data_IF_342996064843
#
_entry.id   IF_342996064843
#
_cell.length_a   1.000
_cell.length_b   1.000
_cell.length_c   1.000
_cell.angle_alpha   90.00
_cell.angle_beta   90.00
_cell.angle_gamma   90.00
#
_symmetry.space_group_name_H-M   'P 1'
#
loop_
_entity.id
_entity.type
_entity.pdbx_description
1 polymer ?
#
# COMPACT_ATOMS: atom_id res chain seq x y z
N UNK A 1 -7.98 -1.05 -13.62
CA UNK A 1 -7.98 -1.38 -15.27
C UNK A 1 -9.21 -2.41 -15.45
N UNK A 2 -9.30 -1.71 -16.81
CA UNK A 2 -10.22 -2.61 -18.30
C UNK A 2 -10.31 -3.95 -17.76
N UNK A 3 -8.90 -4.30 -17.84
CA UNK A 3 -8.65 -5.61 -17.51
C UNK A 3 -8.82 -6.65 -16.31
N UNK A 4 -8.62 -6.00 -15.35
CA UNK A 4 -9.08 -6.40 -13.78
C UNK A 4 -10.64 -6.60 -13.41
N UNK A 5 -10.53 -5.65 -14.41
CA UNK A 5 -12.77 -5.72 -14.03
C UNK A 5 -13.01 -7.02 -14.89
N UNK A 6 -12.59 -7.34 -16.35
CA UNK A 6 -13.18 -8.22 -17.03
C UNK A 6 -12.58 -9.77 -17.04
N UNK A 7 -11.15 -9.81 -15.75
CA UNK A 7 -10.70 -11.25 -15.14
C UNK A 7 -11.40 -11.24 -13.89
N UNK A 8 -11.56 -10.44 -13.01
CA UNK A 8 -12.34 -10.31 -11.90
C UNK A 8 -13.56 -10.28 -11.86
N UNK A 9 -14.08 -11.28 -12.26
CA UNK A 9 -15.41 -11.41 -12.65
C UNK A 9 -16.13 -12.10 -11.47
N UNK A 10 -15.38 -13.24 -10.75
CA UNK A 10 -15.82 -14.20 -9.58
C UNK A 10 -14.96 -14.24 -8.04
N UNK A 11 -15.90 -14.38 -7.35
CA UNK A 11 -14.91 -14.17 -5.95
C UNK A 11 -14.22 -15.67 -5.96
N UNK A 12 -14.08 -16.72 -6.60
CA UNK A 12 -13.23 -17.92 -6.87
C UNK A 12 -12.11 -16.87 -7.67
N UNK A 13 -12.02 -16.30 -8.51
CA UNK A 13 -11.22 -16.09 -9.44
C UNK A 13 -9.93 -14.72 -8.40
N UNK A 14 -11.02 -13.83 -7.95
CA UNK A 14 -10.26 -13.24 -6.78
C UNK A 14 -9.31 -14.21 -5.88
N UNK A 15 -10.38 -14.71 -5.00
CA UNK A 15 -9.54 -15.85 -4.19
C UNK A 15 -7.95 -16.72 -4.09
N UNK A 16 -7.92 -16.89 -6.25
CA UNK A 16 -6.74 -17.50 -7.13
C UNK A 16 -5.69 -16.52 -6.40
N UNK A 17 -6.37 -15.35 -7.19
CA UNK A 17 -5.45 -13.81 -7.54
C UNK A 17 -4.79 -13.46 -5.85
N UNK A 18 -5.68 -13.61 -4.99
CA UNK A 18 -5.69 -13.41 -3.69
C UNK A 18 -4.42 -14.83 -3.10
N UNK A 19 -4.19 -15.43 -3.59
CA UNK A 19 -3.12 -16.86 -3.01
C UNK A 19 -2.13 -16.59 -3.92
N UNK A 20 -1.99 -16.31 -5.42
CA UNK A 20 -0.86 -16.06 -6.52
C UNK A 20 0.02 -14.77 -5.84
N UNK A 21 -1.09 -13.91 -5.02
CA UNK A 21 -0.04 -12.09 -4.70
C UNK A 21 0.57 -12.53 -3.47
N UNK A 22 -0.29 -13.70 -2.07
CA UNK A 22 1.02 -14.04 -1.34
C UNK A 22 1.60 -15.33 -1.65
N UNK A 23 2.07 -15.08 -2.56
CA UNK A 23 3.08 -16.33 -3.13
C UNK A 23 4.37 -14.98 -3.63
N UNK A 24 3.86 -14.09 -4.53
CA UNK A 24 5.04 -13.66 -4.88
C UNK A 24 5.17 -12.66 -3.38
N UNK A 25 4.27 -12.55 -3.22
CA UNK A 25 4.77 -11.63 -1.49
C UNK A 25 6.03 -12.52 -0.76
N UNK A 26 5.52 -13.66 -0.52
CA UNK A 26 6.57 -14.92 -0.04
C UNK A 26 8.09 -14.75 -0.43
N UNK A 27 7.87 -14.39 -2.14
CA UNK A 27 9.13 -14.67 -3.29
C UNK A 27 9.58 -13.02 -2.59
N UNK A 28 9.18 -12.07 -2.79
CA UNK A 28 9.63 -10.76 -2.03
C UNK A 28 10.36 -10.78 -0.76
N UNK A 29 9.67 -11.43 0.25
CA UNK A 29 9.71 -11.15 1.47
C UNK A 29 11.77 -12.36 1.42
N UNK A 30 11.19 -13.44 0.82
CA UNK A 30 12.71 -13.86 0.77
C UNK A 30 13.91 -13.25 -0.33
N UNK A 31 13.57 -12.94 -1.16
CA UNK A 31 14.58 -11.81 -1.47
C UNK A 31 15.00 -10.80 -0.50
N UNK A 32 14.36 -10.24 -0.08
CA UNK A 32 14.41 -9.41 1.07
C UNK A 32 15.55 -9.74 2.64
N UNK A 33 15.12 -11.01 2.60
CA UNK A 33 16.16 -11.76 3.63
C UNK A 33 17.10 -11.93 3.13
N UNK A 34 17.37 -12.86 1.72
CA UNK A 34 18.46 -12.68 1.08
C UNK A 34 19.49 -11.40 1.33
N UNK A 35 19.08 -10.60 0.78
CA UNK A 35 19.76 -9.13 1.27
C UNK A 35 20.64 -8.49 2.57
N UNK A 36 19.31 -9.44 3.30
CA UNK A 36 19.68 -9.13 4.80
C UNK A 36 20.69 -9.83 5.39
N UNK A 37 20.96 -11.58 4.96
CA UNK A 37 21.51 -12.29 6.02
C UNK A 37 22.78 -12.63 4.96
N UNK A 38 22.92 -12.33 3.70
CA UNK A 38 23.67 -13.27 2.70
C UNK A 38 24.49 -11.58 2.16
N UNK A 39 23.44 -10.77 1.75
CA UNK A 39 24.09 -9.35 1.12
C UNK A 39 23.19 -8.97 -0.16
N UNK A 40 23.51 -7.52 -0.90
CA UNK A 40 22.97 -7.31 -2.11
C UNK A 40 24.20 -8.05 -2.98
N UNK A 41 23.81 -8.49 -4.27
CA UNK A 41 24.26 -9.51 -5.11
C UNK A 41 24.83 -8.10 -5.98
N UNK A 42 26.26 -8.43 -6.84
CA UNK A 42 26.59 -7.98 -7.78
C UNK A 42 26.12 -7.02 -8.55
N UNK A 43 24.74 -7.16 -9.38
CA UNK A 43 23.99 -6.58 -9.87
C UNK A 43 23.11 -5.32 -9.34
N UNK A 44 23.30 -5.93 -7.80
CA UNK A 44 22.36 -4.91 -7.28
C UNK A 44 22.84 -3.88 -6.56
N UNK A 45 23.99 -4.41 -6.11
CA UNK A 45 25.36 -3.22 -5.85
C UNK A 45 25.65 -2.68 -6.86
N UNK A 46 25.90 -3.10 -8.05
CA UNK A 46 26.41 -2.02 -9.17
C UNK A 46 24.99 -0.65 -9.56
N UNK A 47 23.68 -1.52 -9.29
CA UNK A 47 22.66 -0.89 -9.60
C UNK A 47 22.80 0.89 -8.56
N UNK A 48 22.52 0.06 -7.16
CA UNK A 48 22.84 1.17 -6.39
C UNK A 48 23.84 2.60 -6.33
N UNK A 49 25.02 1.92 -6.45
CA UNK A 49 26.26 2.96 -6.98
C UNK A 49 26.07 3.66 -8.59
N UNK A 50 25.46 3.49 -9.23
CA UNK A 50 25.21 3.32 -10.36
C UNK A 50 23.90 4.77 -10.73
N UNK A 51 23.07 4.58 -9.90
CA UNK A 51 22.21 5.01 -9.28
C UNK A 51 22.05 6.22 -8.52
N UNK A 52 23.12 6.12 -7.62
CA UNK A 52 23.03 6.98 -6.72
C UNK A 52 22.65 6.64 -5.22
N UNK A 53 21.91 5.61 -5.29
CA UNK A 53 20.87 5.01 -3.87
C UNK A 53 21.70 4.80 -3.04
N UNK A 54 23.11 4.50 -3.50
CA UNK A 54 24.17 3.93 -2.18
C UNK A 54 24.08 4.85 -0.85
N UNK A 55 23.45 6.25 -1.15
CA UNK A 55 23.15 7.49 -0.09
C UNK A 55 22.34 7.27 0.68
N UNK A 56 21.42 7.09 0.17
CA UNK A 56 20.43 6.64 1.02
C UNK A 56 20.39 5.02 1.64
N UNK A 57 20.63 4.07 1.03
CA UNK A 57 20.34 2.77 1.12
C UNK A 57 21.71 2.23 1.79
N UNK A 58 22.83 2.41 1.28
CA UNK A 58 23.83 2.44 2.66
C UNK A 58 24.12 2.82 3.49
N UNK A 59 23.69 3.57 4.40
CA UNK A 59 23.72 4.17 5.59
C UNK A 59 24.76 3.54 6.74
N UNK A 60 26.34 4.51 7.26
CA UNK A 60 26.26 4.00 8.10
C UNK A 60 26.48 3.50 9.38
N UNK A 61 25.00 3.57 9.68
CA UNK A 61 24.27 2.89 10.82
C UNK A 61 23.17 1.59 10.22
N UNK A 62 22.48 1.68 9.07
CA UNK A 62 21.56 1.25 8.47
C UNK A 62 21.31 0.69 7.17
N UNK A 63 21.69 -0.11 6.93
CA UNK A 63 21.62 -0.87 5.33
C UNK A 63 19.75 -0.91 4.88
N UNK A 64 19.39 -0.45 4.34
CA UNK A 64 17.89 -0.67 3.54
C UNK A 64 17.75 -1.23 2.57
N UNK A 65 17.07 -2.25 2.36
CA UNK A 65 16.81 -3.10 1.93
C UNK A 65 15.34 -3.00 1.21
N UNK A 66 15.22 -3.44 0.04
CA UNK A 66 14.53 -2.75 -1.09
C UNK A 66 13.86 -4.51 -1.90
N UNK A 67 14.49 -5.30 -1.81
CA UNK A 67 13.91 -6.63 -2.37
C UNK A 67 14.01 -6.55 -3.85
N UNK A 68 12.93 -7.22 -4.35
CA UNK A 68 12.53 -7.07 -6.11
C UNK A 68 12.14 -5.33 -6.15
N UNK A 69 11.88 -4.53 -5.44
CA UNK A 69 11.30 -3.31 -5.98
C UNK A 69 12.58 -2.25 -6.03
N UNK A 70 12.07 -0.80 -6.46
CA UNK A 70 12.54 -0.10 -7.23
C UNK A 70 13.36 0.22 -5.86
N UNK A 71 12.67 0.91 -4.90
CA UNK A 71 13.61 1.13 -3.60
C UNK A 71 13.24 0.82 -2.47
N UNK A 72 13.92 1.09 -0.98
CA UNK A 72 13.38 0.34 -0.21
C UNK A 72 11.82 1.57 0.79
N UNK A 73 11.82 2.11 0.32
CA UNK A 73 9.91 3.09 0.61
C UNK A 73 9.25 2.35 0.04
N UNK A 74 9.29 2.36 -1.43
CA UNK A 74 8.23 0.86 -2.61
C UNK A 74 8.26 -0.31 -1.45
N UNK A 75 9.33 -1.32 -1.41
CA UNK A 75 9.03 -2.39 -0.34
C UNK A 75 8.66 -1.83 0.27
N UNK A 76 9.41 -1.12 1.58
CA UNK A 76 8.12 -1.04 2.39
C UNK A 76 6.85 -1.01 2.76
N UNK A 77 6.60 -0.23 1.95
CA UNK A 77 4.86 0.03 1.96
C UNK A 77 3.89 -0.97 1.61
N UNK A 78 4.81 -1.83 0.12
CA UNK A 78 4.28 -3.02 -0.07
C UNK A 78 3.73 -3.68 1.09
N UNK A 79 5.25 -4.10 1.73
CA UNK A 79 5.20 -5.00 2.94
C UNK A 79 3.81 -4.50 4.15
N UNK A 80 3.70 -3.02 4.08
CA UNK A 80 2.71 -2.64 4.67
C UNK A 80 1.62 -2.86 4.30
N UNK A 81 0.94 -2.60 2.87
CA UNK A 81 0.19 -3.18 2.42
C UNK A 81 -0.50 -4.65 2.56
N UNK A 82 0.83 -5.51 2.13
CA UNK A 82 0.36 -7.27 2.61
C UNK A 82 0.06 -7.53 3.96
N UNK A 83 0.84 -6.65 4.79
CA UNK A 83 0.63 -6.95 6.11
C UNK A 83 -1.34 -6.60 6.13
N UNK A 84 -1.68 -5.40 6.52
CA UNK A 84 -2.91 -5.42 6.37
C UNK A 84 -3.69 -5.71 5.74
N UNK A 85 -3.51 -6.92 4.27
CA UNK A 85 -4.24 -7.30 3.22
C UNK A 85 -4.62 -8.86 4.05
N UNK A 86 -3.21 -9.51 4.16
CA UNK A 86 -3.50 -11.17 4.59
C UNK A 86 -3.83 -10.85 5.91
N UNK A 87 -3.29 -9.96 6.82
CA UNK A 87 -4.18 -9.62 8.70
C UNK A 87 -5.46 -10.03 8.65
N UNK A 88 -5.82 -9.10 7.68
CA UNK A 88 -7.56 -9.15 7.68
C UNK A 88 -8.44 -10.15 6.88
N UNK A 89 -7.74 -10.80 5.80
CA UNK A 89 -8.31 -11.91 4.92
C UNK A 89 -7.75 -13.26 5.77
N UNK A 90 -6.17 -13.46 6.62
CA UNK A 90 -6.21 -14.42 7.53
C UNK A 90 -7.28 -14.44 8.78
N UNK A 91 -7.47 -13.35 9.43
CA UNK A 91 -8.58 -13.17 10.54
C UNK A 91 -9.43 -13.75 10.00
N UNK A 92 -10.35 -13.30 9.12
CA UNK A 92 -11.97 -14.27 8.83
C UNK A 92 -11.90 -14.76 8.17
N UNK A 93 -10.92 -15.61 7.52
CA UNK A 93 -11.01 -17.30 6.76
C UNK A 93 -11.20 -18.23 7.99
N UNK A 94 -12.32 -18.77 7.12
CA UNK A 94 -13.02 -20.23 7.74
C UNK A 94 -12.37 -21.61 7.65
N UNK A 95 -11.23 -21.33 7.02
CA UNK A 95 -10.37 -22.37 6.68
C UNK A 95 -9.40 -22.08 8.07
N UNK A 96 -9.16 -23.42 8.73
CA UNK A 96 -7.86 -22.98 9.89
C UNK A 96 -6.56 -23.26 9.03
N UNK A 97 -6.07 -24.18 7.78
CA UNK A 97 -4.94 -24.12 6.88
C UNK A 97 -4.91 -22.58 6.54
N UNK A 98 -5.78 -21.57 5.81
CA UNK A 98 -5.66 -21.19 4.77
C UNK A 98 -5.25 -19.79 6.07
N UNK A 99 -6.00 -19.50 6.92
CA UNK A 99 -6.61 -18.68 8.52
C UNK A 99 -5.03 -18.25 8.74
N UNK A 100 -4.23 -19.55 9.37
CA UNK A 100 -2.59 -19.35 9.89
C UNK A 100 -1.58 -18.94 8.67
N UNK A 101 -1.90 -19.57 7.54
CA UNK A 101 -1.18 -18.95 6.08
C UNK A 101 -1.12 -17.86 6.22
N UNK A 102 -2.71 -16.88 5.89
CA UNK A 102 -2.19 -15.74 5.96
C UNK A 102 -2.03 -14.76 6.76
N UNK A 103 -1.95 -15.51 8.21
CA UNK A 103 -1.25 -14.51 9.48
C UNK A 103 -0.12 -14.82 9.53
N UNK A 104 0.67 -15.87 9.06
CA UNK A 104 2.10 -15.80 8.61
C UNK A 104 2.48 -14.89 7.89
N UNK A 105 1.94 -14.87 6.85
CA UNK A 105 2.52 -14.05 5.50
C UNK A 105 2.58 -12.61 6.14
N UNK A 106 0.93 -11.98 6.66
CA UNK A 106 0.95 -10.70 7.50
C UNK A 106 2.29 -10.31 8.22
N UNK A 107 2.49 -11.73 9.03
CA UNK A 107 3.12 -11.09 10.40
C UNK A 107 4.93 -11.08 9.72
N UNK A 108 5.26 -11.96 8.54
CA UNK A 108 6.43 -11.98 7.95
C UNK A 108 6.58 -10.93 6.89
N UNK A 109 5.45 -10.05 6.45
CA UNK A 109 5.30 -8.81 5.81
C UNK A 109 5.64 -7.66 6.76
N UNK A 110 5.03 -7.79 8.09
CA UNK A 110 5.15 -6.42 9.13
C UNK A 110 6.72 -6.58 9.48
N UNK A 111 7.16 -8.10 9.72
CA UNK A 111 9.04 -7.91 10.08
C UNK A 111 9.94 -7.32 8.51
N UNK A 112 9.26 -7.59 7.48
CA UNK A 112 9.65 -7.32 5.94
C UNK A 112 9.90 -5.68 6.04
N UNK A 113 8.37 -5.27 6.56
CA UNK A 113 8.27 -3.68 6.01
C UNK A 113 9.31 -3.12 7.53
N UNK A 114 9.87 -3.33 8.32
CA UNK A 114 10.77 -2.63 9.44
C UNK A 114 11.94 -3.03 8.79
N UNK A 115 13.25 -4.28 8.18
CA UNK A 115 13.75 -4.11 7.74
C UNK A 115 14.20 -3.53 6.65
N UNK A 116 13.22 -2.49 6.22
CA UNK A 116 13.61 -1.32 5.02
C UNK A 116 13.89 -0.22 5.55
N UNK A 117 13.80 0.30 7.16
CA UNK A 117 14.12 1.40 7.70
C UNK A 117 13.24 2.88 6.72
N UNK A 118 12.28 2.31 6.25
CA UNK A 118 11.53 3.25 5.96
C UNK A 118 9.97 3.91 6.63
N UNK A 119 10.11 5.49 7.07
CA UNK A 119 9.07 5.56 7.80
C UNK A 119 8.22 5.60 7.52
N UNK A 120 7.83 6.15 6.65
CA UNK A 120 6.52 6.17 6.10
C UNK A 120 6.06 4.96 5.55
N UNK A 121 6.67 3.97 5.80
CA UNK A 121 5.79 2.38 5.35
C UNK A 121 5.02 2.20 6.99
N UNK A 122 5.47 2.65 7.70
CA UNK A 122 4.64 2.93 9.02
C UNK A 122 2.88 3.22 8.98
N UNK A 123 2.92 4.40 8.45
CA UNK A 123 1.58 4.64 7.99
C UNK A 123 0.83 4.00 7.18
N UNK A 124 1.45 2.70 6.53
CA UNK A 124 0.50 1.81 5.89
C UNK A 124 -0.53 1.44 6.86
N UNK A 125 0.05 0.08 7.54
CA UNK A 125 -0.59 -0.40 8.98
C UNK A 125 -1.59 0.30 9.74
N UNK A 126 -1.18 1.36 10.50
CA UNK A 126 -1.42 2.39 10.81
C UNK A 126 -3.18 3.11 10.22
N UNK A 127 -3.16 3.27 9.01
CA UNK A 127 -4.24 4.12 8.46
C UNK A 127 -4.98 3.21 7.71
N UNK A 128 -4.50 1.85 7.45
CA UNK A 128 -5.38 0.36 7.08
C UNK A 128 -5.90 0.34 8.68
N UNK A 129 -5.55 -0.32 9.89
CA UNK A 129 -6.48 -0.16 11.04
C UNK A 129 -7.43 0.73 11.41
N UNK A 130 -6.55 2.19 10.79
CA UNK A 130 -7.97 3.37 11.49
C UNK A 130 -9.15 3.05 9.73
N UNK A 131 -8.78 2.55 8.78
CA UNK A 131 -9.88 2.47 8.31
C UNK A 131 -10.87 1.54 8.61
N UNK A 132 -10.38 0.76 8.88
CA UNK A 132 -10.92 -1.25 9.34
C UNK A 132 -11.57 -0.63 10.29
N UNK A 133 -11.26 -0.09 11.36
CA UNK A 133 -12.08 0.48 12.89
C UNK A 133 -13.88 1.03 12.14
N UNK A 134 -13.47 2.33 11.03
CA UNK A 134 -14.15 3.05 10.60
C UNK A 134 -15.47 2.72 9.60
N UNK A 135 -14.57 1.07 9.14
CA UNK A 135 -15.93 0.42 7.98
C UNK A 135 -16.43 -0.94 8.89
N UNK A 136 -15.58 -1.24 9.94
CA UNK A 136 -16.19 -2.71 10.70
C UNK A 136 -17.17 -2.22 11.33
N UNK A 137 -18.38 -3.42 10.92
CA UNK A 137 -19.75 -3.53 11.96
C UNK A 137 -19.68 -3.99 13.33
N UNK A 138 -18.19 -4.72 13.35
CA UNK A 138 -18.17 -5.14 14.63
C UNK A 138 -17.43 -4.45 15.47
N UNK A 139 -18.33 -4.31 16.62
CA UNK A 139 -17.85 -3.35 17.77
C UNK A 139 -16.27 -3.72 18.28
N UNK A 140 -16.41 -5.08 19.01
CA UNK A 140 -15.30 -6.05 18.54
C UNK A 140 -13.88 -5.50 18.50
N UNK A 141 -13.86 -5.93 17.59
CA UNK A 141 -12.53 -5.83 15.90
C UNK A 141 -12.40 -4.08 15.89
N UNK A 142 -13.47 -3.30 15.86
CA UNK A 142 -13.28 -1.86 15.78
C UNK A 142 -12.68 -1.58 17.07
N UNK A 143 -12.80 -1.65 18.39
CA UNK A 143 -12.17 -1.31 19.49
C UNK A 143 -11.03 -2.11 19.56
N UNK A 144 -10.45 -3.44 19.13
CA UNK A 144 -9.58 -3.92 18.99
C UNK A 144 -8.56 -3.34 18.44
N UNK A 145 -9.10 -2.92 17.31
CA UNK A 145 -8.01 -2.11 16.00
C UNK A 145 -7.71 -0.89 16.35
N UNK A 146 -8.58 -0.16 16.78
CA UNK A 146 -8.80 1.33 17.44
C UNK A 146 -7.35 1.22 18.97
N UNK A 147 -7.97 0.24 19.89
CA UNK A 147 -6.51 0.07 21.04
C UNK A 147 -5.33 -0.45 20.45
N UNK A 148 -5.27 -1.13 19.48
CA UNK A 148 -4.00 -1.85 18.72
C UNK A 148 -3.23 -0.57 18.04
N UNK A 149 -4.34 0.31 17.27
CA UNK A 149 -3.23 1.59 16.51
C UNK A 149 -3.29 2.82 17.61
N UNK A 150 -3.69 2.75 18.51
CA UNK A 150 -3.85 3.61 19.69
C UNK A 150 -2.19 3.24 20.40
N UNK A 151 -1.96 2.00 20.65
CA UNK A 151 -0.69 1.38 21.58
C UNK A 151 0.49 1.57 20.30
N UNK A 152 -0.26 0.99 19.31
CA UNK A 152 1.26 1.34 18.08
C UNK A 152 1.38 2.91 18.22
N UNK A 153 0.77 3.92 18.08
CA UNK A 153 0.78 5.42 18.02
C UNK A 153 1.41 5.61 19.79
N UNK A 154 1.52 5.52 20.68
CA UNK A 154 1.65 5.52 21.62
C UNK A 154 3.38 4.67 22.06
N UNK A 155 3.50 3.88 21.95
CA UNK A 155 4.87 3.21 21.72
C UNK A 155 5.82 4.22 20.76
N UNK A 156 5.54 4.44 19.98
CA UNK A 156 6.60 4.92 19.03
C UNK A 156 6.35 6.62 18.96
N UNK A 157 5.33 7.34 19.69
CA UNK A 157 5.59 8.95 20.35
C UNK A 157 6.07 9.08 21.70
N UNK A 158 5.69 8.17 22.43
CA UNK A 158 5.79 8.82 23.57
C UNK A 158 6.87 7.47 24.74
N UNK A 159 7.14 6.65 24.24
CA UNK A 159 8.20 5.47 24.54
C UNK A 159 9.19 5.47 24.46
N UNK A 160 10.37 5.15 25.26
CA UNK A 160 11.62 4.85 25.15
C UNK A 160 12.21 3.14 25.00
N UNK A 161 11.12 2.61 25.31
CA UNK A 161 11.57 1.03 24.85
C UNK A 161 12.26 0.72 23.44
N UNK A 162 13.25 0.25 23.40
CA UNK A 162 13.83 -0.38 22.47
C UNK A 162 14.84 0.99 21.69
N UNK A 163 15.13 2.29 22.37
CA UNK A 163 16.04 3.03 21.71
C UNK A 163 17.21 2.68 21.24
N UNK A 164 18.31 1.71 21.99
CA UNK A 164 19.58 0.67 21.88
C UNK A 164 18.96 0.22 20.07
N UNK A 165 17.94 0.13 19.70
CA UNK A 165 17.73 -0.36 18.60
C UNK A 165 17.78 0.91 17.02
N UNK A 166 18.56 1.24 16.42
CA UNK A 166 18.72 2.29 15.24
C UNK A 166 17.63 1.86 14.17
N UNK A 167 16.64 1.29 14.06
CA UNK A 167 15.70 0.92 13.09
C UNK A 167 14.56 1.57 14.13
N UNK A 168 14.28 0.96 15.27
CA UNK A 168 12.87 1.46 16.14
C UNK A 168 13.01 3.44 16.28
N UNK A 169 14.34 3.51 16.60
CA UNK A 169 14.51 4.84 17.00
C UNK A 169 14.12 5.92 15.98
N UNK A 170 14.87 5.34 14.29
CA UNK A 170 14.36 5.88 13.14
C UNK A 170 12.98 5.73 12.87
N UNK A 171 12.49 4.78 13.34
CA UNK A 171 10.87 4.67 12.87
C UNK A 171 9.75 5.88 13.84
N UNK A 172 10.61 6.45 15.06
CA UNK A 172 9.88 7.42 16.28
C UNK A 172 10.45 8.43 15.40
N UNK A 173 11.43 8.81 14.45
CA UNK A 173 11.29 10.50 14.44
C UNK A 173 10.28 10.33 13.12
N UNK A 174 9.45 9.51 12.43
CA UNK A 174 8.26 9.69 11.65
C UNK A 174 7.18 10.42 12.73
N UNK A 175 7.13 10.17 13.79
CA UNK A 175 5.90 11.11 14.51
C UNK A 175 6.73 12.46 15.69
N UNK A 176 7.68 12.80 15.06
CA UNK A 176 8.51 14.43 15.39
C UNK A 176 8.78 15.17 14.49
N UNK A 177 8.14 15.02 13.33
CA UNK A 177 8.23 15.66 11.81
C UNK A 177 9.21 17.13 12.30
N UNK A 178 8.75 17.72 13.29
CA UNK A 178 9.38 19.19 12.84
C UNK A 178 10.99 19.15 12.93
N UNK A 179 11.44 17.64 14.07
CA UNK A 179 12.80 17.60 14.22
C UNK A 179 13.45 16.66 13.08
N UNK A 180 13.13 16.62 12.17
CA UNK A 180 13.18 15.75 10.93
C UNK A 180 14.24 16.42 9.79
N UNK A 181 15.10 17.18 9.54
CA UNK A 181 15.76 17.57 8.92
C UNK A 181 14.96 16.85 7.01
N UNK A 182 14.62 15.70 7.34
CA UNK A 182 14.37 15.26 5.78
C UNK A 182 12.80 15.92 5.24
N UNK A 183 12.11 15.85 6.37
CA UNK A 183 10.82 16.55 6.21
C UNK A 183 11.07 17.99 6.36
N UNK A 184 11.72 18.99 6.80
CA UNK A 184 12.32 20.15 6.36
C UNK A 184 12.51 20.69 5.22
N UNK A 185 13.46 19.75 4.60
CA UNK A 185 14.09 19.91 3.43
C UNK A 185 12.17 19.69 2.05
N UNK A 186 11.48 19.01 2.43
CA UNK A 186 10.74 18.77 1.57
C UNK A 186 9.73 19.56 1.47
N UNK A 187 9.33 20.33 2.98
CA UNK A 187 8.61 21.38 2.91
C UNK A 187 9.26 22.63 1.99
N UNK A 188 10.15 23.02 2.36
CA UNK A 188 11.13 24.21 1.65
C UNK A 188 10.79 24.04 -0.11
N UNK A 189 11.37 22.76 -0.75
CA UNK A 189 10.87 21.76 -1.87
C UNK A 189 9.65 22.34 -2.30
N UNK A 190 8.62 21.82 -1.37
CA UNK A 190 7.24 21.60 -1.65
C UNK A 190 6.81 23.51 -2.48
N UNK A 191 7.17 24.42 -1.35
CA UNK A 191 7.49 25.99 -1.56
C UNK A 191 7.56 26.39 -2.54
N UNK A 192 8.97 25.90 -3.01
CA UNK A 192 9.68 26.53 -4.28
C UNK A 192 8.52 26.12 -5.59
N UNK A 193 8.56 24.70 -5.61
CA UNK A 193 7.67 24.15 -6.36
C UNK A 193 6.39 24.71 -6.37
N UNK A 194 5.78 25.54 -5.42
CA UNK A 194 4.60 26.26 -5.41
C UNK A 194 4.37 27.13 -6.09
N UNK A 195 5.43 28.15 -6.15
CA UNK A 195 5.86 29.60 -6.31
C UNK A 195 5.99 28.94 -7.97
N UNK A 196 6.80 27.96 -8.49
CA UNK A 196 7.10 28.25 -9.85
C UNK A 196 5.94 26.98 -10.71
N UNK A 197 4.98 27.04 -10.27
CA UNK A 197 3.78 26.10 -10.78
C UNK A 197 2.99 26.77 -10.49
N UNK A 198 2.56 28.23 -10.17
CA UNK A 198 1.43 29.36 -9.81
C UNK A 198 0.77 29.44 -11.48
N UNK A 199 1.49 29.52 -12.32
CA UNK A 199 1.29 29.96 -13.42
C UNK A 199 1.16 28.86 -14.32
N UNK A 200 1.19 27.71 -13.78
CA UNK A 200 1.23 26.00 -14.60
C UNK A 200 0.03 25.16 -14.28
N UNK A 201 -1.24 25.58 -14.84
CA UNK A 201 -2.91 24.65 -14.29
C UNK A 201 -2.18 23.18 -14.50
N UNK A 202 -1.72 23.13 -15.89
CA UNK A 202 -1.68 21.92 -16.39
C UNK A 202 0.12 21.24 -15.73
N UNK A 203 0.35 22.02 -14.95
CA UNK A 203 1.80 21.13 -14.84
C UNK A 203 3.52 21.29 -15.85
N UNK A 204 4.38 20.56 -15.85
CA UNK A 204 5.33 20.39 -16.90
C UNK A 204 5.12 19.67 -17.89
N UNK A 205 4.55 18.75 -17.73
CA UNK A 205 4.52 17.84 -18.75
C UNK A 205 4.65 16.30 -17.99
N UNK A 206 4.16 14.97 -18.44
CA UNK A 206 4.64 13.70 -17.95
C UNK A 206 5.63 13.69 -18.32
N UNK A 207 6.13 12.80 -17.36
CA UNK A 207 7.89 12.81 -16.89
C UNK A 207 8.79 13.29 -16.95
N UNK A 208 8.39 14.92 -16.50
CA UNK A 208 9.07 15.73 -16.50
C UNK A 208 9.40 16.27 -15.22
N UNK A 209 8.99 15.50 -14.36
CA UNK A 209 8.85 15.80 -12.93
C UNK A 209 10.37 14.76 -11.92
N UNK A 210 10.78 15.29 -11.22
CA UNK A 210 12.05 15.01 -10.52
C UNK A 210 13.41 14.64 -11.19
N UNK A 211 14.50 14.30 -10.35
CA UNK A 211 15.95 14.24 -10.77
C UNK A 211 15.82 13.24 -12.18
N UNK A 212 14.91 12.23 -12.19
CA UNK A 212 15.05 11.40 -13.23
C UNK A 212 14.92 11.87 -14.39
N UNK A 213 14.42 12.68 -14.32
CA UNK A 213 14.06 13.96 -15.82
C UNK A 213 15.02 14.75 -16.33
N UNK A 214 15.95 14.88 -15.50
CA UNK A 214 17.17 15.66 -16.22
C UNK A 214 17.75 15.34 -17.24
N UNK A 215 17.64 14.08 -17.31
CA UNK A 215 17.73 13.53 -19.08
C UNK A 215 17.03 14.21 -19.94
N UNK A 216 15.89 14.83 -19.91
CA UNK A 216 15.20 15.65 -20.95
C UNK A 216 15.37 17.09 -21.01
N UNK A 217 16.16 17.40 -19.90
CA UNK A 217 16.11 19.07 -20.17
C UNK A 217 16.90 19.50 -18.54
N UNK A 218 17.35 20.42 -17.94
CA UNK A 218 17.42 21.50 -16.67
C UNK A 218 16.37 22.42 -16.37
N UNK A 219 15.46 21.91 -15.86
CA UNK A 219 14.67 23.13 -15.01
C UNK A 219 14.19 22.34 -13.76
N UNK A 220 13.50 23.59 -13.10
CA UNK A 220 13.47 23.44 -11.59
C UNK A 220 13.18 22.56 -11.25
N UNK A 221 11.68 21.67 -11.92
CA UNK A 221 11.14 20.49 -11.63
C UNK A 221 11.92 19.18 -11.61
N UNK A 222 13.17 19.16 -12.49
CA UNK A 222 13.85 18.38 -12.69
C UNK A 222 15.54 18.39 -11.44
N UNK A 223 15.40 19.27 -11.04
CA UNK A 223 16.79 19.72 -9.83
C UNK A 223 16.05 19.24 -8.42
N UNK A 224 14.49 19.36 -8.38
CA UNK A 224 14.32 18.37 -7.20
C UNK A 224 13.71 17.30 -7.20
N UNK A 225 14.28 16.36 -5.76
CA UNK A 225 14.02 15.36 -6.00
C UNK A 225 11.77 15.05 -5.13
N UNK A 226 11.47 14.05 -6.60
CA UNK A 226 10.03 13.73 -6.15
C UNK A 226 10.00 12.34 -4.70
N UNK A 227 9.72 13.23 -4.06
CA UNK A 227 9.49 12.63 -2.62
C UNK A 227 8.27 12.27 -2.11
N UNK A 228 7.40 12.50 -3.24
CA UNK A 228 5.55 12.41 -2.92
C UNK A 228 5.42 11.86 -4.11
N UNK A 229 4.33 10.69 -4.24
CA UNK A 229 3.85 10.59 -5.55
C UNK A 229 2.61 11.50 -5.97
N UNK A 230 1.94 12.41 -4.86
CA UNK A 230 0.77 13.54 -5.16
C UNK A 230 2.17 14.82 -5.65
N UNK A 231 2.97 15.24 -5.38
CA UNK A 231 4.09 15.83 -5.53
C UNK A 231 4.52 15.93 -7.08
N UNK A 232 5.04 14.43 -7.27
CA UNK A 232 5.17 13.97 -9.13
C UNK A 232 4.18 14.05 -9.64
N UNK A 233 2.82 13.94 -9.31
CA UNK A 233 1.55 14.53 -9.77
C UNK A 233 1.46 15.80 -10.52
N UNK A 234 1.53 16.68 -9.58
CA UNK A 234 1.21 17.63 -9.26
C UNK A 234 2.50 18.24 -10.28
N UNK A 235 3.67 18.42 -10.13
CA UNK A 235 4.85 18.44 -10.89
C UNK A 235 4.66 18.56 -12.56
N UNK A 236 4.06 17.19 -12.70
CA UNK A 236 3.85 16.79 -14.07
C UNK A 236 2.26 17.43 -14.57
N UNK A 237 1.74 17.02 -14.08
CA UNK A 237 -0.08 17.79 -14.52
C UNK A 237 -0.43 18.71 -14.18
N UNK A 238 0.20 19.41 -12.96
CA UNK A 238 -0.46 20.66 -12.51
C UNK A 238 -1.11 20.80 -11.63
N UNK A 239 -2.18 21.54 -11.04
CA UNK A 239 -3.33 21.77 -10.27
C UNK A 239 -4.91 20.80 -10.35
N UNK A 240 -4.95 20.10 -11.80
CA UNK A 240 -5.60 20.12 -12.71
C UNK A 240 -5.86 18.49 -12.69
N UNK A 241 -4.52 18.43 -12.60
CA UNK A 241 -4.37 16.99 -12.58
C UNK A 241 -3.95 15.98 -11.20
N UNK A 242 -3.59 16.90 -10.42
CA UNK A 242 -3.76 16.35 -9.11
C UNK A 242 -4.96 16.02 -8.42
N UNK A 243 -6.04 17.16 -8.65
CA UNK A 243 -7.30 17.38 -8.29
C UNK A 243 -8.14 16.15 -9.00
N UNK A 244 -7.75 15.68 -10.47
CA UNK A 244 -8.45 14.55 -11.17
C UNK A 244 -7.87 13.47 -10.52
N UNK A 245 -6.32 13.50 -10.13
CA UNK A 245 -6.01 12.15 -9.71
C UNK A 245 -6.77 11.55 -8.38
N UNK A 246 -6.61 12.59 -7.59
CA UNK A 246 -7.39 12.35 -6.10
C UNK A 246 -8.80 12.71 -6.17
N UNK A 247 -9.60 12.73 -7.19
CA UNK A 247 -11.16 12.80 -7.03
C UNK A 247 -11.23 11.12 -7.95
N UNK A 248 -10.61 10.40 -8.65
CA UNK A 248 -10.23 9.03 -9.05
C UNK A 248 -9.94 8.02 -7.94
N UNK A 249 -8.88 8.31 -7.41
CA UNK A 249 -8.55 7.15 -6.58
C UNK A 249 -9.39 7.25 -5.06
N UNK A 250 -9.80 9.08 -4.59
CA UNK A 250 -10.21 8.77 -3.39
C UNK A 250 -12.39 8.23 -3.62
N UNK A 251 -12.23 9.24 -4.73
CA UNK A 251 -13.83 8.14 -5.30
C UNK A 251 -13.76 7.10 -5.21
N UNK A 252 -13.07 6.46 -6.02
CA UNK A 252 -13.16 4.87 -5.73
C UNK A 252 -12.87 4.23 -4.55
N UNK A 253 -12.10 4.76 -3.97
CA UNK A 253 -12.02 3.72 -2.50
C UNK A 253 -13.10 3.99 -1.53
N UNK A 254 -13.84 5.71 -1.79
CA UNK A 254 -15.18 5.70 -0.97
C UNK A 254 -16.36 5.40 -1.61
N UNK A 255 -16.36 5.00 -2.63
CA UNK A 255 -17.50 4.33 -3.49
C UNK A 255 -17.38 2.80 -2.78
N UNK A 256 -16.02 1.73 -3.15
CA UNK A 256 -15.92 0.79 -2.76
C UNK A 256 -16.44 0.79 -0.71
N UNK A 257 -16.05 1.63 0.00
CA UNK A 257 -16.47 1.70 1.17
C UNK A 257 -17.81 2.11 1.89
N UNK A 258 -18.73 3.10 0.66
CA UNK A 258 -19.68 2.84 0.76
C UNK A 258 -20.80 1.07 0.22
N UNK A 259 -20.00 0.54 -0.51
CA UNK A 259 -20.75 -0.48 -0.96
C UNK A 259 -20.61 -1.41 0.57
N UNK A 260 -19.16 -1.87 0.84
CA UNK A 260 -19.00 -2.75 1.48
C UNK A 260 -19.68 -2.34 3.20
N UNK A 261 -20.05 -1.42 3.08
CA UNK A 261 -20.34 -0.64 3.99
C UNK A 261 -22.19 -1.32 4.53
N UNK A 262 -22.67 -0.88 3.32
CA UNK A 262 -24.10 -0.45 3.04
C UNK A 262 -25.04 -1.46 2.02
N UNK A 263 -23.70 -2.24 1.38
CA UNK A 263 -24.81 -3.03 0.37
C UNK A 263 -24.30 -4.17 0.10
N UNK A 264 -22.93 -4.92 0.29
CA UNK A 264 -22.57 -6.01 0.05
C UNK A 264 -23.49 -7.08 0.76
N UNK A 265 -23.84 -8.16 0.47
CA UNK A 265 -24.56 -9.06 1.17
C UNK A 265 -24.06 -10.48 1.63
N UNK A 266 -22.81 -10.87 1.10
CA UNK A 266 -22.17 -11.57 1.50
C UNK A 266 -20.87 -11.33 2.24
N UNK A 267 -20.77 -11.60 3.03
CA UNK A 267 -19.40 -11.56 3.88
C UNK A 267 -18.05 -11.88 4.03
N UNK A 268 -18.02 -13.30 3.06
CA UNK A 268 -16.89 -13.89 2.95
C UNK A 268 -16.07 -12.30 1.70
N UNK A 269 -17.04 -11.69 0.71
CA UNK A 269 -16.70 -11.36 -0.29
C UNK A 269 -16.06 -9.39 0.53
N UNK A 270 -17.38 -9.41 1.77
CA UNK A 270 -17.43 -8.10 2.33
C UNK A 270 -15.99 -7.83 2.93
N UNK A 271 -15.22 -9.31 3.65
CA UNK A 271 -13.90 -8.93 4.37
C UNK A 271 -13.26 -9.02 3.26
N UNK A 272 -12.86 -9.61 2.37
CA UNK A 272 -12.31 -9.56 1.37
C UNK A 272 -11.56 -8.01 0.66
N UNK A 273 -13.13 -7.75 0.31
CA UNK A 273 -13.50 -5.89 -0.12
C UNK A 273 -12.55 -4.85 1.30
N UNK A 274 -12.86 -5.49 2.24
CA UNK A 274 -12.60 -4.33 4.21
C UNK A 274 -11.37 -4.78 3.72
N UNK A 275 -10.44 -5.96 4.04
CA UNK A 275 -9.34 -6.43 3.51
C UNK A 275 -8.10 -5.21 2.33
N UNK A 276 -9.01 -4.98 1.45
CA UNK A 276 -8.47 -4.58 0.34
C UNK A 276 -8.55 -2.87 0.39
N UNK A 277 -9.15 -2.88 0.23
CA UNK A 277 -9.77 -0.86 1.14
C UNK A 277 -8.95 -0.49 1.98
N UNK A 278 -8.72 -1.02 3.10
CA UNK A 278 -7.66 -0.92 3.85
C UNK A 278 -6.46 -0.62 3.71
N UNK A 279 -5.77 -1.95 2.91
CA UNK A 279 -4.51 -1.71 2.56
C UNK A 279 -4.47 -0.38 1.27
N UNK A 280 -5.41 0.08 0.84
CA UNK A 280 -5.37 0.40 0.05
C UNK A 280 -5.01 2.25 0.47
N UNK A 281 -6.56 2.30 1.52
CA UNK A 281 -6.20 3.56 2.33
C UNK A 281 -4.94 3.98 2.53
N UNK A 282 -4.32 2.54 3.53
CA UNK A 282 -2.97 2.73 4.24
C UNK A 282 -2.06 3.07 3.09
N UNK A 283 -1.57 2.76 1.81
CA UNK A 283 -1.01 3.30 0.75
C UNK A 283 -1.37 4.46 0.44
N UNK A 284 -2.07 4.64 0.27
CA UNK A 284 -2.95 6.43 -0.20
C UNK A 284 -2.30 7.31 0.68
N UNK A 285 -2.40 7.14 2.08
CA UNK A 285 -1.79 7.87 3.36
C UNK A 285 -0.32 8.40 3.17
N UNK A 286 0.42 6.38 2.49
CA UNK A 286 1.92 6.69 2.45
C UNK A 286 2.75 7.24 1.93
N UNK A 287 1.70 7.43 0.21
CA UNK A 287 2.08 8.07 -0.99
C UNK A 287 2.49 9.84 -0.49
N UNK A 288 1.74 10.18 0.09
CA UNK A 288 2.60 11.70 0.44
C UNK A 288 3.51 11.65 1.08
N UNK A 289 4.49 10.73 2.03
CA UNK A 289 5.58 11.07 1.69
C UNK A 289 6.88 9.75 0.94
N UNK A 290 6.09 9.12 -0.12
CA UNK A 290 6.64 8.44 -0.63
C UNK A 290 6.44 8.17 -2.22
N UNK A 291 7.09 7.94 -3.29
CA UNK A 291 6.90 8.35 -4.33
C UNK A 291 6.39 7.01 -5.28
N UNK A 292 5.89 5.81 -5.00
CA UNK A 292 5.75 4.72 -5.16
C UNK A 292 4.45 4.58 -6.51
N UNK A 293 3.49 4.93 -6.16
CA UNK A 293 2.26 4.78 -6.96
C UNK A 293 2.79 5.09 -8.38
N UNK A 294 3.96 5.72 -8.87
CA UNK A 294 4.23 5.77 -10.19
C UNK A 294 5.55 4.57 -10.45
N UNK A 295 6.00 3.71 -9.34
CA UNK A 295 6.79 2.96 -9.92
C UNK A 295 6.06 1.54 -10.17
N UNK A 296 7.24 0.87 -10.92
CA UNK A 296 6.51 -0.63 -10.83
C UNK A 296 7.55 -1.78 -9.31
N UNK A 297 6.39 -2.48 -9.57
CA UNK A 297 4.77 -2.44 -9.82
C UNK A 297 3.86 -2.11 -9.08
N UNK A 298 4.07 -0.86 -7.95
CA UNK A 298 2.75 -0.52 -7.26
C UNK A 298 1.89 -0.23 -7.86
N UNK A 299 2.55 0.53 -9.23
CA UNK A 299 1.37 0.99 -9.63
C UNK A 299 0.04 0.57 -10.48
N UNK A 300 0.91 -0.39 -10.43
CA UNK A 300 -0.16 -1.49 -11.51
C UNK A 300 -0.93 -2.29 -10.77
N UNK A 301 -0.60 -2.42 -9.34
CA UNK A 301 -1.30 -3.36 -8.45
C UNK A 301 -2.61 -2.22 -8.25
N UNK A 302 -1.80 -0.97 -7.32
CA UNK A 302 -2.82 -0.16 -6.99
C UNK A 302 -4.02 0.18 -7.95
N UNK A 303 -3.94 0.19 -9.33
CA UNK A 303 -4.89 0.45 -10.24
C UNK A 303 -5.67 -1.02 -10.05
N UNK A 304 -5.36 -2.00 -10.01
CA UNK A 304 -5.85 -3.55 -9.83
C UNK A 304 -6.32 -3.53 -8.80
N UNK A 305 -6.25 -3.43 -7.96
CA UNK A 305 -6.72 -3.46 -6.16
C UNK A 305 -7.95 -2.30 -6.11
N UNK A 306 -8.25 -1.26 -6.50
CA UNK A 306 -9.18 -0.29 -6.88
C UNK A 306 -10.18 -0.68 -8.11
N UNK A 307 -9.71 -1.60 -8.98
CA UNK A 307 -10.33 -2.12 -10.02
C UNK A 307 -11.47 -2.75 -9.29
N UNK A 308 -10.90 -3.90 -8.60
CA UNK A 308 -11.41 -5.08 -7.62
C UNK A 308 -12.22 -4.41 -6.78
N UNK A 309 -12.31 -3.28 -6.03
CA UNK A 309 -13.12 -2.74 -5.51
C UNK A 309 -14.50 -1.67 -5.80
N UNK A 310 -14.45 -1.41 -6.76
CA UNK A 310 -15.08 -0.75 -8.15
C UNK A 310 -16.43 -2.08 -8.27
N UNK A 311 -15.68 -3.14 -8.87
CA UNK A 311 -16.34 -4.31 -8.99
C UNK A 311 -17.04 -4.92 -8.51
N UNK A 312 -16.63 -4.78 -7.13
CA UNK A 312 -17.64 -5.42 -5.95
C UNK A 312 -19.18 -5.88 -6.34
N UNK A 313 -18.89 -4.84 -6.39
CA UNK A 313 -20.87 -4.75 -6.49
C UNK A 313 -21.45 -5.93 -7.58
N UNK A 314 -20.66 -6.24 -8.53
CA UNK A 314 -21.28 -7.38 -9.94
C UNK A 314 -20.84 -8.65 -9.24
N UNK A 315 -19.83 -8.59 -8.44
CA UNK A 315 -19.69 -9.88 -7.75
C UNK A 315 -20.66 -10.24 -6.81
N UNK A 316 -20.63 -9.64 -6.02
CA UNK A 316 -21.75 -9.72 -5.17
C UNK A 316 -23.30 -10.17 -5.53
N UNK A 317 -23.46 -9.91 -6.61
CA UNK A 317 -24.95 -9.69 -7.57
C UNK A 317 -24.21 -11.24 -8.07
N UNK A 318 -23.18 -12.07 -8.95
CA UNK A 318 -23.12 -12.86 -9.39
C UNK A 318 -22.83 -14.32 -8.17
N UNK A 319 -22.10 -13.58 -7.45
CA UNK A 319 -22.14 -14.76 -6.05
C UNK A 319 -23.91 -15.37 -5.50
N UNK A 320 -24.44 -14.10 -5.46
CA UNK A 320 -26.07 -14.27 -5.10
C UNK A 320 -26.80 -15.22 -5.65
N UNK A 321 -26.59 -14.84 -7.17
CA UNK A 321 -27.45 -15.49 -8.38
C UNK A 321 -26.90 -17.25 -8.45
N UNK A 322 -25.65 -17.30 -7.78
CA UNK A 322 -24.72 -18.48 -8.27
C UNK A 322 -25.22 -19.38 -6.66
N UNK A 323 -25.35 -18.30 -5.88
CA UNK A 323 -26.27 -19.87 -4.59
C UNK A 323 -27.62 -19.89 -4.90
N UNK A 324 -28.24 -18.92 -5.36
CA UNK A 324 -29.86 -19.24 -5.82
C UNK A 324 -29.84 -20.78 -6.35
N UNK A 325 -29.30 -20.19 -7.88
CA UNK A 325 -28.87 -21.70 -8.59
C UNK A 325 -28.15 -22.69 -8.05
N UNK A 326 -28.10 -23.00 -6.91
CA UNK A 326 -27.32 -24.09 -6.39
C UNK A 326 -28.22 -24.32 -5.55
N UNK A 327 -29.30 -23.50 -4.80
CA UNK A 327 -30.26 -23.80 -3.65
C UNK A 327 -31.20 -24.93 -5.06
N UNK A 328 -31.82 -24.38 -5.65
CA UNK A 328 -32.79 -24.75 -6.32
C UNK A 328 -32.55 -26.15 -7.35
N UNK A 329 -31.49 -26.34 -7.53
CA UNK A 329 -30.44 -27.92 -7.97
C UNK A 329 -30.42 -28.56 -7.30
N UNK A 330 -30.43 -28.54 -5.60
CA UNK A 330 -30.51 -29.07 -4.90
C UNK A 330 -31.62 -29.94 -3.97
N UNK A 331 -32.76 -29.06 -4.02
CA UNK A 331 -34.17 -29.17 -4.19
C UNK A 331 -34.93 -30.15 -5.00
N UNK A 332 -34.19 -29.63 -6.40
CA UNK A 332 -35.05 -30.36 -7.63
C UNK A 332 -34.77 -32.10 -7.50
N UNK A 333 -33.30 -32.23 -6.82
CA UNK A 333 -32.61 -33.48 -6.47
C UNK A 333 -33.50 -34.34 -5.42
N UNK A 334 -33.76 -33.65 -4.37
CA UNK A 334 -34.32 -34.00 -3.36
C UNK A 334 -35.94 -34.45 -3.52
N UNK A 335 -36.42 -33.86 -4.60
CA UNK A 335 -37.87 -33.92 -4.92
C UNK A 335 -38.05 -35.20 -5.75
N UNK A 336 -36.49 -35.67 -6.63
CA UNK A 336 -37.01 -36.74 -6.99
C UNK A 336 -36.26 -38.11 -6.98
N UNK A 337 -36.04 -38.10 -5.39
CA UNK A 337 -35.96 -39.10 -4.50
C UNK A 337 -37.07 -39.28 -3.70
#
# INVERSE_FOLDING_TARGET
>A
SLITVLLATSYKQIGRLMFLFSLLTLIAILKGFWQKFIGFDAIEYDALMESGMYKTHLLPQITRYFSIFTDAGNYGSNMGFTCVLFGITGLFSKKPGLKTYYLCVSALSLYSMFTTGTRGAIVVPLGGLLLFALISKNIRLMSAATVGGICIYVFFAFTYAGESNYMIRRMRTAFRPNKDASYLVRKQNRQKLAEYLRDKPFGEGLGLGGVEARRFGNRLTTTIPNDSTYVKIWTETGIVGIILYLLIYAGSLLWGCYYIMFKVRNDELRHLLTALACGVFGMMLSAYGNAFFTQFPTGIMMIMFLGILMNGKYIDERLTIEKQQALLTATKKDSTL
#
